data_IF_614600726644
#
_entry.id   IF_614600726644
#
_cell.length_a   1.000
_cell.length_b   1.000
_cell.length_c   1.000
_cell.angle_alpha   90.00
_cell.angle_beta   90.00
_cell.angle_gamma   90.00
#
_symmetry.space_group_name_H-M   'P 1'
#
loop_
_entity.id
_entity.type
_entity.pdbx_description
1 polymer ?
#
# COMPACT_ATOMS: atom_id res chain seq x y z
N UNK A 1 -16.62 -16.66 -12.83
CA UNK A 1 -15.78 -17.60 -11.89
C UNK A 1 -16.51 -17.25 -10.53
N UNK A 2 -17.75 -17.77 -9.70
CA UNK A 2 -18.06 -17.20 -8.29
C UNK A 2 -17.39 -17.53 -6.94
N UNK A 3 -17.11 -16.35 -6.28
CA UNK A 3 -16.88 -16.25 -5.29
C UNK A 3 -17.06 -17.39 -4.30
N UNK A 4 -15.97 -17.49 -3.34
CA UNK A 4 -16.57 -18.40 -1.77
C UNK A 4 -17.10 -17.93 -1.27
N UNK A 5 -18.20 -17.00 -1.31
CA UNK A 5 -18.06 -16.10 0.01
C UNK A 5 -19.30 -16.71 0.80
N UNK A 6 -20.14 -17.55 0.48
CA UNK A 6 -20.95 -18.35 1.52
C UNK A 6 -22.05 -17.47 1.41
N UNK A 7 -23.52 -17.61 2.27
CA UNK A 7 -24.39 -16.73 2.76
C UNK A 7 -23.80 -15.85 3.99
N UNK A 8 -23.46 -14.39 3.41
CA UNK A 8 -23.12 -13.62 4.39
C UNK A 8 -23.91 -12.14 3.95
N UNK A 9 -24.02 -12.17 4.98
CA UNK A 9 -24.72 -10.11 5.46
C UNK A 9 -24.22 -9.38 5.27
N UNK A 10 -23.09 -9.51 5.25
CA UNK A 10 -22.15 -8.53 5.08
C UNK A 10 -21.91 -7.59 3.73
N UNK A 11 -21.69 -6.82 3.45
CA UNK A 11 -22.00 -5.69 2.07
C UNK A 11 -20.21 -6.07 1.86
N UNK A 12 -19.97 -7.00 0.44
CA UNK A 12 -18.78 -6.99 0.05
C UNK A 12 -18.45 -5.64 -0.47
N UNK A 13 -17.13 -5.56 0.04
CA UNK A 13 -15.67 -4.17 -0.31
C UNK A 13 -15.68 -4.56 -1.58
N UNK A 14 -16.33 -4.21 -3.31
CA UNK A 14 -15.22 -3.77 -3.92
C UNK A 14 -14.28 -3.49 -4.69
N UNK A 15 -13.12 -4.21 -4.54
CA UNK A 15 -12.06 -4.00 -4.57
C UNK A 15 -11.87 -3.20 -6.12
N UNK A 16 -11.59 -1.96 -6.08
CA UNK A 16 -11.60 -1.62 -7.54
C UNK A 16 -9.99 -1.17 -7.44
N UNK A 17 -9.05 -1.46 -6.59
CA UNK A 17 -7.55 -1.52 -7.24
C UNK A 17 -7.10 -2.80 -7.23
N UNK A 18 -6.28 -2.82 -8.34
CA UNK A 18 -5.49 -4.23 -8.63
C UNK A 18 -4.75 -4.19 -7.40
N UNK A 19 -4.39 -5.34 -6.35
CA UNK A 19 -3.56 -5.01 -4.91
C UNK A 19 -1.67 -5.59 -5.53
N UNK A 20 -1.65 -6.01 -6.54
CA UNK A 20 -0.32 -6.12 -7.40
C UNK A 20 -0.18 -5.22 -8.53
N UNK A 21 -0.89 -4.76 -8.85
CA UNK A 21 -0.67 -3.17 -9.72
C UNK A 21 -0.03 -2.00 -8.07
N UNK A 22 -0.59 -2.10 -7.52
CA UNK A 22 -0.11 -1.21 -6.54
C UNK A 22 0.90 -0.87 -5.93
N UNK A 23 1.35 -2.49 -5.42
CA UNK A 23 2.40 -2.47 -5.31
C UNK A 23 3.70 -2.23 -6.55
N UNK A 24 3.57 -2.86 -7.57
CA UNK A 24 4.41 -2.77 -8.93
C UNK A 24 4.86 -1.11 -8.63
N UNK A 25 3.82 -0.16 -8.15
CA UNK A 25 3.89 1.12 -9.50
C UNK A 25 4.34 2.23 -7.65
N UNK A 26 5.06 1.34 -6.86
CA UNK A 26 5.76 1.68 -6.03
C UNK A 26 7.43 2.22 -6.40
N UNK A 27 7.51 3.55 -5.90
CA UNK A 27 8.83 3.58 -5.80
C UNK A 27 9.77 2.06 -5.89
N UNK A 28 11.43 2.13 -5.77
CA UNK A 28 11.77 1.58 -5.81
C UNK A 28 12.52 0.91 -4.16
N UNK A 29 12.97 2.14 -3.59
CA UNK A 29 13.17 2.45 -2.00
C UNK A 29 12.32 2.13 -1.15
N UNK A 30 10.85 2.54 -1.16
CA UNK A 30 9.68 2.50 -1.23
C UNK A 30 8.79 0.72 -0.71
N UNK A 31 9.73 -0.12 -2.16
CA UNK A 31 9.45 -1.54 -2.17
C UNK A 31 10.31 -2.14 -1.39
N UNK A 32 11.42 -2.10 -1.40
CA UNK A 32 12.49 -2.95 -0.38
C UNK A 32 12.16 -2.56 1.24
N UNK A 33 11.60 -1.29 1.25
CA UNK A 33 11.22 -1.35 2.58
C UNK A 33 10.01 -2.25 3.47
N UNK A 34 8.80 -2.28 2.44
CA UNK A 34 7.86 -2.44 2.65
C UNK A 34 7.73 -4.11 2.72
N UNK A 35 8.74 -4.57 2.02
CA UNK A 35 9.32 -6.09 2.11
C UNK A 35 9.79 -6.64 3.28
N UNK A 36 10.82 -5.66 3.89
CA UNK A 36 11.45 -5.96 5.40
C UNK A 36 10.73 -5.41 6.32
N UNK A 37 9.21 -5.23 6.72
CA UNK A 37 8.27 -4.95 7.69
C UNK A 37 7.95 -5.93 8.14
N UNK A 38 8.05 -6.19 9.08
CA UNK A 38 7.72 -7.37 9.87
C UNK A 38 5.41 -7.64 9.93
N UNK A 39 4.90 -6.34 9.61
CA UNK A 39 3.67 -6.18 9.56
C UNK A 39 3.28 -5.98 8.42
N UNK A 40 2.27 -6.61 7.45
CA UNK A 40 1.62 -6.14 6.13
C UNK A 40 0.77 -4.77 6.04
N UNK A 41 1.85 -3.53 6.12
CA UNK A 41 1.62 -2.36 5.12
C UNK A 41 0.64 -2.34 4.29
N UNK A 42 -0.95 -1.81 3.74
CA UNK A 42 -1.37 -1.52 2.50
C UNK A 42 -0.14 -0.85 1.93
N UNK A 43 0.15 -1.28 0.66
CA UNK A 43 0.76 -0.45 -0.45
C UNK A 43 0.23 1.22 -0.68
N UNK A 44 -0.74 1.48 -0.64
CA UNK A 44 -1.94 2.69 -0.93
C UNK A 44 -1.55 3.37 0.29
N UNK A 45 -1.01 3.43 1.54
CA UNK A 45 -1.38 4.07 2.42
C UNK A 45 0.26 4.23 2.83
N UNK A 46 0.94 3.37 2.95
CA UNK A 46 2.30 3.49 2.95
C UNK A 46 2.79 4.74 1.25
N UNK A 47 1.97 4.59 0.24
CA UNK A 47 2.45 5.45 -0.78
C UNK A 47 2.01 6.69 -0.48
N UNK A 48 1.16 6.57 0.19
CA UNK A 48 0.48 8.18 0.71
C UNK A 48 1.03 8.75 1.62
N UNK A 49 1.53 8.40 2.50
CA UNK A 49 3.01 8.95 3.55
C UNK A 49 4.03 9.65 2.61
N UNK A 50 4.44 8.53 2.01
CA UNK A 50 5.59 8.77 1.06
C UNK A 50 5.61 10.21 0.13
N UNK A 51 4.19 10.05 -0.50
CA UNK A 51 4.17 11.23 -1.42
C UNK A 51 3.95 12.48 -0.54
N UNK A 52 3.34 12.67 0.63
CA UNK A 52 3.02 13.77 1.38
C UNK A 52 4.47 14.22 2.28
N UNK A 53 5.32 13.21 2.55
CA UNK A 53 6.75 13.68 2.94
C UNK A 53 7.74 14.39 1.70
N UNK A 54 7.45 13.80 1.06
CA UNK A 54 8.11 13.90 -0.32
C UNK A 54 7.64 15.70 -0.89
N UNK A 55 6.51 15.71 -0.80
CA UNK A 55 5.89 17.10 -1.11
C UNK A 55 5.82 18.44 0.05
N UNK A 56 6.69 17.85 1.20
CA UNK A 56 7.29 18.99 2.30
C UNK A 56 8.79 19.08 2.08
N UNK A 57 9.04 18.94 0.64
CA UNK A 57 10.87 18.47 0.32
C UNK A 57 11.85 17.53 1.22
N UNK A 58 11.20 16.74 2.50
CA UNK A 58 11.76 15.42 2.63
C UNK A 58 12.58 14.50 1.65
N UNK A 59 13.51 14.29 1.75
CA UNK A 59 14.35 13.33 0.68
C UNK A 59 13.90 11.63 0.97
N UNK A 60 14.41 10.83 -0.14
CA UNK A 60 13.70 9.71 0.15
C UNK A 60 13.70 8.87 1.38
N UNK A 61 14.93 9.22 2.50
CA UNK A 61 14.88 8.35 3.37
C UNK A 61 13.90 9.41 4.95
N UNK A 62 13.95 10.54 4.82
CA UNK A 62 13.47 11.08 5.26
C UNK A 62 12.04 10.65 5.45
N UNK A 63 11.56 10.76 3.78
CA UNK A 63 10.03 10.08 3.75
C UNK A 63 9.91 8.49 4.17
N UNK A 64 11.22 7.11 4.04
CA UNK A 64 11.23 6.22 4.94
C UNK A 64 11.10 6.21 6.43
N UNK A 65 11.67 7.28 6.87
CA UNK A 65 11.70 7.44 8.71
C UNK A 65 10.12 7.91 9.12
N UNK A 66 10.08 8.29 8.09
CA UNK A 66 8.30 8.24 8.37
C UNK A 66 6.82 7.43 8.34
N UNK A 67 7.38 6.39 7.63
CA UNK A 67 6.02 5.10 7.50
C UNK A 67 6.43 4.20 8.75
#
# INVERSE_FOLDING_TARGET
MNKNLGSTSLRGKKRVVNPVQSYDTLPAPLRVWLSEVVLPWPPKSAKRIWVKTLSKGENAEGALMAL
#
